data_IF_626123656126
#
_entry.id   IF_626123656126
#
_cell.length_a   1.000
_cell.length_b   1.000
_cell.length_c   1.000
_cell.angle_alpha   90.00
_cell.angle_beta   90.00
_cell.angle_gamma   90.00
#
_symmetry.space_group_name_H-M   'P 1'
#
loop_
_entity.id
_entity.type
_entity.pdbx_description
1 polymer ?
#
# COMPACT_ATOMS: atom_id res chain seq x y z
N UNK A 1 -1.25 21.09 11.80
CA UNK A 1 -0.10 19.75 11.73
C UNK A 1 0.01 19.64 9.91
N UNK A 2 1.01 19.90 9.09
CA UNK A 2 1.46 19.12 8.03
C UNK A 2 1.85 17.79 8.19
N UNK A 3 0.67 16.96 7.68
CA UNK A 3 1.63 15.79 7.44
C UNK A 3 2.29 15.25 6.41
N UNK A 4 3.28 14.80 7.08
CA UNK A 4 4.75 14.66 6.26
C UNK A 4 3.86 13.35 5.21
N UNK A 5 4.32 13.67 3.67
CA UNK A 5 4.03 12.44 2.54
C UNK A 5 4.12 11.29 2.89
N UNK A 6 4.81 10.98 4.02
CA UNK A 6 5.27 9.87 4.60
C UNK A 6 4.09 8.92 4.68
N UNK A 7 2.89 9.65 5.18
CA UNK A 7 1.62 8.86 5.87
C UNK A 7 0.55 8.94 4.81
N UNK A 8 0.33 9.80 3.36
CA UNK A 8 -0.44 9.69 2.76
C UNK A 8 0.37 8.70 1.26
N UNK A 9 1.06 8.47 1.17
CA UNK A 9 1.34 7.45 0.32
C UNK A 9 0.78 6.35 0.58
N UNK A 10 -0.49 5.62 0.55
CA UNK A 10 -0.70 4.56 0.40
C UNK A 10 0.12 3.62 -0.72
N UNK A 11 0.25 2.45 -0.60
CA UNK A 11 1.17 0.76 -1.50
C UNK A 11 -0.17 1.26 -2.94
N UNK A 12 -1.23 1.92 -2.44
CA UNK A 12 -2.37 2.26 -3.99
C UNK A 12 -1.43 2.51 -5.21
N UNK A 13 -0.76 1.68 -5.58
CA UNK A 13 -0.82 1.15 -6.92
C UNK A 13 -0.17 -0.71 -6.91
N UNK A 14 -0.77 -1.05 -7.82
CA UNK A 14 -0.44 -2.44 -8.01
C UNK A 14 -0.75 -3.63 -7.68
N UNK A 15 -2.22 -3.54 -7.00
CA UNK A 15 -3.09 -4.64 -6.20
C UNK A 15 -3.55 -5.19 -8.25
N UNK A 16 -3.25 -4.48 -8.98
CA UNK A 16 -3.71 -4.85 -10.45
C UNK A 16 -2.32 -5.77 -11.00
N UNK A 17 -1.52 -5.33 -11.09
CA UNK A 17 0.07 -5.90 -11.63
C UNK A 17 0.71 -7.11 -10.65
N UNK A 18 0.26 -7.37 -10.07
CA UNK A 18 0.92 -8.65 -9.53
C UNK A 18 -0.08 -10.10 -9.77
N UNK A 19 -1.38 -9.74 -9.57
CA UNK A 19 -2.37 -10.77 -10.26
C UNK A 19 -2.88 -10.98 -11.52
N UNK A 20 -1.86 -10.19 -12.43
CA UNK A 20 -2.31 -10.96 -14.03
C UNK A 20 -1.77 -12.47 -13.80
N UNK A 21 -2.35 -13.39 -14.17
CA UNK A 21 -1.83 -15.01 -14.36
C UNK A 21 -0.95 -15.10 -15.26
N UNK A 22 0.12 -15.17 -15.81
CA UNK A 22 0.92 -15.70 -16.86
C UNK A 22 0.23 -17.08 -17.07
N UNK A 23 -0.86 -17.46 -17.54
CA UNK A 23 -1.35 -18.44 -18.25
C UNK A 23 -0.50 -19.30 -19.22
N UNK A 24 0.67 -20.04 -18.36
CA UNK A 24 1.15 -20.81 -18.85
C UNK A 24 -0.08 -22.20 -19.58
N UNK A 25 0.09 -22.15 -20.59
CA UNK A 25 -0.36 -23.00 -21.56
C UNK A 25 0.95 -24.55 -20.98
N UNK A 26 0.52 -25.31 -20.07
CA UNK A 26 0.54 -26.95 -20.39
C UNK A 26 -0.96 -27.66 -19.91
N UNK A 27 -0.97 -28.28 -20.53
CA UNK A 27 -2.46 -29.15 -20.94
C UNK A 27 -2.01 -30.41 -19.96
N UNK A 28 -3.49 -30.86 -19.49
CA UNK A 28 -4.58 -31.89 -19.19
C UNK A 28 -3.43 -32.84 -18.17
N UNK A 29 -4.25 -32.69 -17.36
CA UNK A 29 -4.60 -33.73 -16.31
C UNK A 29 -5.53 -33.81 -15.63
N UNK A 30 -6.67 -34.37 -15.37
CA UNK A 30 -8.26 -34.64 -14.53
C UNK A 30 -8.12 -35.26 -13.33
N UNK A 31 -8.84 -35.28 -12.75
CA UNK A 31 -9.44 -36.11 -11.46
C UNK A 31 -8.87 -36.59 -10.50
N UNK A 32 -9.05 -35.86 -9.11
CA UNK A 32 -9.58 -36.30 -8.15
C UNK A 32 -9.17 -35.32 -6.83
N UNK A 33 -10.23 -35.57 -5.91
CA UNK A 33 -10.25 -34.90 -4.72
C UNK A 33 -8.92 -35.62 -3.46
N UNK A 34 -8.73 -34.72 -2.91
CA UNK A 34 -8.30 -34.51 -1.58
C UNK A 34 -7.55 -33.74 -0.89
N UNK A 35 -8.30 -32.89 0.18
CA UNK A 35 -7.37 -31.78 1.33
C UNK A 35 -6.08 -31.63 1.51
N UNK A 36 -5.48 -32.81 1.15
CA UNK A 36 -3.50 -33.63 1.31
C UNK A 36 -3.15 -32.93 -0.37
N UNK A 37 -4.29 -32.68 -1.29
CA UNK A 37 -3.75 -32.31 -2.67
C UNK A 37 -3.13 -30.89 -2.40
N UNK A 38 -4.61 -30.00 -1.42
CA UNK A 38 -3.94 -28.79 -1.46
C UNK A 38 -2.82 -27.93 -0.72
N UNK A 39 -2.26 -28.87 0.36
CA UNK A 39 -1.20 -28.81 0.92
C UNK A 39 0.31 -29.16 -0.23
N UNK A 40 0.06 -30.46 -1.14
CA UNK A 40 1.07 -30.73 -1.96
C UNK A 40 1.05 -29.39 -3.26
N UNK A 41 0.00 -28.98 -3.72
CA UNK A 41 0.02 -27.98 -4.79
C UNK A 41 0.55 -26.88 -4.09
N UNK A 42 0.12 -26.37 -2.55
CA UNK A 42 0.79 -25.32 -1.90
C UNK A 42 2.19 -25.46 -1.80
N UNK A 43 2.99 -26.27 -1.28
CA UNK A 43 4.20 -27.34 -1.27
C UNK A 43 4.83 -27.25 -3.26
N UNK A 44 4.02 -27.23 -3.82
CA UNK A 44 4.36 -27.37 -5.06
C UNK A 44 4.54 -25.60 -5.80
N UNK A 45 3.59 -24.79 -5.52
CA UNK A 45 3.49 -23.23 -5.65
C UNK A 45 5.23 -22.71 -4.72
N UNK A 46 5.09 -23.32 -3.54
CA UNK A 46 5.83 -22.66 -2.67
C UNK A 46 7.52 -23.33 -2.76
N UNK A 47 7.37 -24.28 -3.78
CA UNK A 47 8.97 -24.79 -4.20
C UNK A 47 9.24 -24.12 -5.77
N UNK A 48 8.60 -23.46 -6.19
CA UNK A 48 8.48 -22.46 -7.31
C UNK A 48 9.12 -21.00 -6.82
N UNK A 49 10.18 -20.98 -6.84
CA UNK A 49 10.59 -19.65 -6.49
C UNK A 49 10.48 -18.42 -7.12
N UNK A 50 9.64 -18.39 -8.19
CA UNK A 50 9.43 -17.76 -8.90
C UNK A 50 8.85 -16.40 -8.55
N UNK A 51 8.82 -14.90 -9.82
CA UNK A 51 8.43 -14.23 -9.03
C UNK A 51 6.92 -14.06 -9.12
N UNK A 52 5.94 -14.33 -9.51
CA UNK A 52 4.91 -14.58 -9.71
C UNK A 52 4.57 -14.98 -8.36
N UNK A 53 4.91 -16.15 -7.87
CA UNK A 53 4.21 -16.77 -6.53
C UNK A 53 5.03 -16.15 -5.35
N UNK A 54 5.98 -15.85 -5.43
CA UNK A 54 6.29 -14.17 -4.48
C UNK A 54 5.14 -13.51 -4.39
N UNK A 55 5.18 -12.51 -6.01
CA UNK A 55 3.66 -12.00 -5.79
C UNK A 55 2.63 -11.96 -5.10
N UNK A 56 2.31 -13.28 -5.43
CA UNK A 56 1.26 -13.96 -4.98
C UNK A 56 1.12 -13.98 -3.39
N UNK A 57 2.06 -14.38 -3.27
CA UNK A 57 2.23 -14.66 -1.26
C UNK A 57 2.67 -12.90 -0.49
N UNK A 58 3.23 -11.79 -1.51
CA UNK A 58 2.85 -10.65 -0.45
C UNK A 58 1.92 -10.13 -1.00
N UNK A 59 0.83 -10.45 -2.08
CA UNK A 59 -0.64 -9.98 -1.71
C UNK A 59 -1.68 -9.24 -0.82
N UNK A 60 -1.39 -10.37 0.46
CA UNK A 60 -2.60 -9.84 1.49
C UNK A 60 -1.87 -9.39 1.96
N UNK A 61 -0.51 -9.32 2.32
CA UNK A 61 0.21 -8.08 3.37
C UNK A 61 0.01 -6.66 2.56
N UNK A 62 -0.20 -6.59 1.11
CA UNK A 62 -0.41 -5.19 0.29
C UNK A 62 -1.50 -4.95 0.54
N UNK A 63 -2.56 -5.67 0.41
CA UNK A 63 -4.03 -4.97 0.09
C UNK A 63 -4.37 -5.18 1.99
N UNK A 64 -3.84 -5.59 2.93
CA UNK A 64 -4.07 -5.10 4.70
C UNK A 64 -3.50 -4.13 4.67
N UNK A 65 -2.23 -3.57 3.88
CA UNK A 65 -2.00 -2.21 4.34
C UNK A 65 -2.01 -1.40 3.57
N UNK A 66 -2.61 -1.39 2.27
CA UNK A 66 -3.08 -0.61 1.36
C UNK A 66 -4.78 -0.18 1.96
N UNK A 67 -5.63 -1.01 2.57
CA UNK A 67 -6.73 -0.86 2.96
C UNK A 67 -6.70 -0.54 4.35
N UNK A 68 -5.71 -0.15 5.32
CA UNK A 68 -5.62 0.66 6.27
C UNK A 68 -4.92 2.13 6.30
N UNK A 69 -4.29 2.39 5.32
CA UNK A 69 -3.29 3.55 4.87
C UNK A 69 -4.85 4.02 4.23
N UNK A 70 -5.25 3.58 2.89
CA UNK A 70 -6.37 4.28 2.66
C UNK A 70 -7.55 4.50 3.19
N UNK A 71 -7.86 3.98 4.60
CA UNK A 71 -8.71 4.73 5.76
C UNK A 71 -7.89 5.69 6.39
N UNK A 72 -7.03 5.50 6.44
CA UNK A 72 -6.30 6.79 7.45
C UNK A 72 -6.26 7.96 6.66
N UNK A 73 -5.96 7.98 5.37
CA UNK A 73 -5.85 9.28 4.47
C UNK A 73 -7.35 9.52 4.54
N UNK A 74 -8.30 9.03 4.18
CA UNK A 74 -9.42 9.09 3.59
C UNK A 74 -10.55 9.81 4.97
N UNK A 75 -9.98 9.59 6.16
CA UNK A 75 -10.71 9.70 7.27
C UNK A 75 -9.50 10.89 8.18
N UNK A 76 -8.37 10.87 7.75
CA UNK A 76 -7.74 12.59 8.49
C UNK A 76 -8.74 13.21 9.05
N UNK A 77 -9.01 13.92 8.33
CA UNK A 77 -10.23 15.01 8.44
C UNK A 77 -10.68 15.04 10.27
N UNK A 78 -10.95 13.30 10.37
CA UNK A 78 -11.58 13.42 11.58
C UNK A 78 -10.96 12.81 12.47
N UNK A 79 -9.53 11.58 11.90
CA UNK A 79 -8.79 11.25 12.77
C UNK A 79 -7.89 11.78 13.56
N UNK A 80 -7.11 12.45 13.00
CA UNK A 80 -6.30 13.30 13.33
C UNK A 80 -7.24 14.40 14.47
N UNK A 81 -7.75 15.27 14.48
CA UNK A 81 -8.50 15.78 15.00
C UNK A 81 -8.81 15.17 16.71
N UNK A 82 -9.58 14.19 16.62
CA UNK A 82 -9.54 12.99 17.60
C UNK A 82 -8.27 12.73 18.53
N UNK A 83 -7.90 12.21 18.48
CA UNK A 83 -6.41 11.88 18.26
C UNK A 83 -5.57 12.67 19.15
N UNK A 84 -5.66 13.90 18.86
CA UNK A 84 -4.79 15.19 18.88
C UNK A 84 -5.93 15.66 20.31
N UNK A 85 -6.62 15.75 20.45
CA UNK A 85 -7.84 16.06 21.25
C UNK A 85 -8.15 15.43 22.32
N UNK A 86 -7.74 14.03 22.10
CA UNK A 86 -7.75 13.19 23.31
C UNK A 86 -6.18 13.08 24.04
N UNK A 87 -5.48 13.22 23.10
CA UNK A 87 -3.61 13.45 23.83
C UNK A 87 -3.90 14.66 24.43
N UNK A 88 -4.98 15.80 24.12
CA UNK A 88 -4.73 16.89 25.00
C UNK A 88 -5.89 16.88 26.13
N UNK A 89 -6.13 15.78 26.44
CA UNK A 89 -7.38 15.96 27.95
C UNK A 89 -8.79 16.45 27.28
N UNK A 90 -8.75 16.62 26.22
CA UNK A 90 -9.98 17.15 25.38
C UNK A 90 -11.26 16.49 25.37
N UNK A 91 -12.60 17.16 25.51
CA UNK A 91 -13.58 15.79 25.86
C UNK A 91 -14.93 16.69 24.88
N UNK A 92 -14.28 15.93 23.27
CA UNK A 92 -15.30 15.84 22.25
C UNK A 92 -16.71 15.21 22.46
N UNK A 93 -17.39 15.35 21.56
CA UNK A 93 -19.14 14.61 22.03
C UNK A 93 -19.09 13.38 20.74
N UNK A 94 -18.11 12.94 20.36
CA UNK A 94 -17.46 12.19 19.21
C UNK A 94 -16.25 11.60 19.33
N UNK A 95 -16.23 10.89 18.74
CA UNK A 95 -14.62 9.99 18.56
C UNK A 95 -14.41 9.35 17.30
N UNK A 96 -13.30 9.82 16.51
CA UNK A 96 -13.49 8.85 15.09
C UNK A 96 -11.67 7.95 15.11
N UNK A 97 -11.30 6.74 15.40
CA UNK A 97 -9.95 6.38 15.79
C UNK A 97 -10.14 5.51 14.35
N UNK A 98 -8.66 5.28 13.99
CA UNK A 98 -8.11 4.35 13.03
C UNK A 98 -8.99 3.10 13.00
N UNK A 99 -9.36 2.37 11.53
CA UNK A 99 -10.11 1.23 11.70
C UNK A 99 -9.07 -0.15 11.84
N UNK A 100 -8.71 -0.38 13.21
CA UNK A 100 -7.91 -1.01 13.95
C UNK A 100 -8.42 -2.55 13.78
N UNK A 101 -9.52 -2.68 13.93
CA UNK A 101 -10.52 -4.02 14.35
C UNK A 101 -10.32 -4.72 12.72
N UNK A 102 -10.13 -4.00 11.09
CA UNK A 102 -10.56 -3.90 10.64
C UNK A 102 -8.82 -4.64 9.78
N UNK A 103 -7.86 -4.11 10.33
CA UNK A 103 -6.21 -4.06 10.29
C UNK A 103 -5.92 -5.71 10.61
N UNK A 104 -6.70 -5.59 11.85
CA UNK A 104 -6.30 -6.94 13.04
C UNK A 104 -6.62 -7.84 11.94
N UNK A 105 -7.88 -8.27 11.68
CA UNK A 105 -8.74 -9.43 10.49
C UNK A 105 -8.01 -9.23 9.33
N UNK A 106 -7.36 -8.02 8.50
CA UNK A 106 -6.89 -8.65 7.29
C UNK A 106 -5.36 -9.21 7.26
N UNK A 107 -4.60 -9.16 8.39
CA UNK A 107 -3.62 -9.28 9.41
C UNK A 107 -3.59 -10.89 9.57
N UNK A 108 -4.60 -11.31 10.49
CA UNK A 108 -5.35 -12.33 10.74
C UNK A 108 -5.07 -13.61 10.00
N UNK A 109 -5.75 -12.98 8.54
CA UNK A 109 -6.05 -13.91 6.80
C UNK A 109 -5.06 -13.70 6.47
N UNK A 110 -4.44 -12.77 6.30
CA UNK A 110 -2.78 -13.08 5.67
C UNK A 110 -2.22 -13.63 6.29
N UNK A 111 -1.87 -14.07 7.79
CA UNK A 111 -0.98 -14.76 7.89
C UNK A 111 -1.63 -16.58 8.61
N UNK A 112 -2.71 -16.71 8.13
CA UNK A 112 -3.37 -17.64 8.10
C UNK A 112 -3.31 -18.35 6.85
N UNK A 113 -3.25 -17.54 5.44
CA UNK A 113 -2.51 -17.86 4.55
C UNK A 113 -1.75 -18.81 3.81
N UNK A 114 -2.16 -20.43 3.91
CA UNK A 114 -0.74 -21.04 3.37
C UNK A 114 0.15 -20.82 1.91
N UNK A 115 -0.43 -19.99 1.71
CA UNK A 115 0.27 -18.96 0.18
C UNK A 115 1.69 -18.22 0.81
N UNK A 116 0.94 -17.28 1.61
CA UNK A 116 1.94 -16.06 2.48
C UNK A 116 2.71 -16.68 3.19
N UNK A 117 2.26 -17.43 4.50
CA UNK A 117 3.17 -17.75 5.71
C UNK A 117 4.12 -18.37 5.07
N UNK A 118 5.45 -18.17 5.89
CA UNK A 118 6.61 -18.50 6.00
C UNK A 118 7.45 -17.81 4.72
N UNK A 119 7.15 -17.45 3.60
CA UNK A 119 8.03 -16.87 2.56
C UNK A 119 8.44 -15.63 2.65
N UNK A 120 7.86 -14.56 3.35
CA UNK A 120 8.66 -13.47 3.76
C UNK A 120 8.80 -13.26 5.23
N UNK A 121 10.07 -13.81 5.84
CA UNK A 121 9.63 -14.27 7.60
C UNK A 121 9.73 -13.00 8.37
N UNK A 122 10.49 -12.15 7.62
CA UNK A 122 10.95 -11.03 8.08
C UNK A 122 9.22 -9.95 8.40
N UNK A 123 8.42 -10.12 7.46
CA UNK A 123 7.31 -9.67 7.24
C UNK A 123 6.17 -10.59 7.96
N UNK A 124 6.80 -11.57 8.12
CA UNK A 124 5.48 -12.97 9.23
C UNK A 124 5.72 -12.14 10.39
N UNK A 125 7.08 -11.75 10.26
CA UNK A 125 7.96 -11.61 12.35
C UNK A 125 7.39 -9.94 12.55
N UNK A 126 6.84 -8.96 11.60
CA UNK A 126 6.58 -7.71 11.73
C UNK A 126 4.73 -7.64 11.57
N UNK A 127 4.58 -8.45 11.21
CA UNK A 127 2.33 -8.43 11.45
C UNK A 127 2.47 -9.24 12.68
N UNK A 128 3.48 -10.57 13.44
CA UNK A 128 3.00 -11.11 14.12
C UNK A 128 3.24 -9.98 15.71
N UNK A 129 4.00 -8.97 15.59
CA UNK A 129 4.52 -7.82 16.37
C UNK A 129 3.14 -6.75 16.51
N UNK A 130 2.66 -6.26 14.89
CA UNK A 130 1.89 -5.70 15.16
C UNK A 130 0.32 -6.44 15.57
N UNK A 131 0.12 -7.47 15.52
CA UNK A 131 -0.96 -8.78 15.86
C UNK A 131 -1.12 -8.37 17.03
N UNK A 132 -0.12 -8.43 17.77
CA UNK A 132 -0.17 -8.52 19.27
C UNK A 132 -0.28 -7.36 20.21
N UNK A 133 0.06 -5.93 19.48
CA UNK A 133 -0.37 -4.99 19.66
C UNK A 133 -1.58 -4.78 19.84
N UNK A 134 -2.40 -5.10 18.84
CA UNK A 134 -3.61 -5.01 17.97
C UNK A 134 -4.98 -5.86 18.83
N UNK A 135 -4.46 -6.76 19.62
CA UNK A 135 -5.18 -7.74 20.36
C UNK A 135 -5.88 -6.80 21.32
N UNK A 136 -5.23 -6.18 22.14
CA UNK A 136 -5.74 -5.32 23.23
C UNK A 136 -6.57 -3.80 22.69
N UNK A 137 -5.50 -3.09 21.67
CA UNK A 137 -5.80 -1.71 20.99
C UNK A 137 -7.38 -2.28 19.98
N UNK A 138 -6.97 -2.84 19.70
CA UNK A 138 -8.91 -3.02 18.57
C UNK A 138 -9.79 -2.85 19.22
N UNK A 139 -9.80 -3.82 20.07
CA UNK A 139 -11.15 -4.19 20.99
C UNK A 139 -11.59 -2.81 22.20
N UNK A 140 -10.28 -2.21 22.29
CA UNK A 140 -10.35 -0.87 23.54
C UNK A 140 -10.46 0.42 22.45
N UNK A 141 -10.55 0.56 21.11
CA UNK A 141 -10.61 1.60 20.19
C UNK A 141 -12.26 1.35 20.09
N UNK A 142 -12.36 0.09 19.70
CA UNK A 142 -14.23 -0.50 19.51
C UNK A 142 -14.96 -0.08 20.65
N UNK A 143 -14.25 -0.05 22.29
CA UNK A 143 -14.96 0.53 23.27
C UNK A 143 -14.98 1.53 23.41
N UNK A 144 -14.21 2.20 23.08
CA UNK A 144 -13.88 3.65 22.97
C UNK A 144 -15.17 4.57 22.44
N UNK A 145 -15.34 4.19 21.07
CA UNK A 145 -16.41 4.78 19.63
C UNK A 145 -17.50 4.14 20.21
N UNK A 146 -18.09 3.30 20.58
CA UNK A 146 -19.05 2.84 21.51
C UNK A 146 -19.77 3.84 22.55
N UNK A 147 -18.94 3.90 23.23
CA UNK A 147 -18.86 5.07 24.45
C UNK A 147 -19.66 6.49 24.26
N UNK A 148 -18.54 7.19 23.19
CA UNK A 148 -19.07 8.30 22.68
C UNK A 148 -20.59 8.09 21.36
N UNK A 149 -20.99 7.12 20.81
CA UNK A 149 -22.00 6.91 20.31
C UNK A 149 -23.61 6.40 21.29
N UNK A 150 -23.20 5.60 22.32
CA UNK A 150 -24.34 5.72 23.27
C UNK A 150 -24.17 7.05 23.97
N UNK A 151 -23.56 8.26 23.79
CA UNK A 151 -23.87 9.32 24.55
C UNK A 151 -23.32 9.03 26.16
N UNK A 152 -22.54 7.68 26.79
CA UNK A 152 -22.38 7.29 28.01
C UNK A 152 -21.60 8.58 28.82
N UNK A 153 -20.80 9.50 28.30
CA UNK A 153 -20.01 10.80 28.56
C UNK A 153 -21.17 11.64 29.18
N UNK A 154 -22.48 11.51 29.14
CA UNK A 154 -23.28 12.60 29.71
C UNK A 154 -23.42 11.97 30.85
N UNK A 155 -23.23 11.08 31.15
CA UNK A 155 -23.81 10.07 31.93
C UNK A 155 -22.89 10.13 33.62
N UNK A 156 -21.56 10.17 32.98
CA UNK A 156 -19.94 9.96 33.94
C UNK A 156 -19.48 11.10 33.76
N UNK A 157 -19.79 12.09 32.75
CA UNK A 157 -18.70 13.13 32.65
C UNK A 157 -17.45 13.54 32.12
N UNK A 158 -17.12 12.60 31.36
CA UNK A 158 -15.99 11.90 30.81
C UNK A 158 -15.32 11.13 31.75
N UNK A 159 -15.54 10.49 32.68
CA UNK A 159 -14.41 10.07 33.50
C UNK A 159 -13.88 8.68 32.89
N UNK A 160 -15.08 7.59 32.22
CA UNK A 160 -14.66 6.36 31.66
C UNK A 160 -13.79 6.84 30.42
N UNK A 161 -14.23 7.98 29.83
CA UNK A 161 -12.90 8.59 28.21
C UNK A 161 -12.02 8.51 29.03
N UNK A 162 -11.41 9.38 30.00
CA UNK A 162 -10.36 10.06 30.39
C UNK A 162 -9.71 8.84 30.52
N UNK A 163 -9.67 7.45 31.56
CA UNK A 163 -9.63 6.19 32.12
C UNK A 163 -9.47 5.34 30.56
N UNK A 164 -9.61 5.41 28.91
CA UNK A 164 -9.66 4.69 28.37
C UNK A 164 -8.59 5.50 27.46
N UNK A 165 -8.37 6.93 27.85
CA UNK A 165 -7.35 7.89 26.91
C UNK A 165 -6.24 7.12 27.35
N UNK A 166 -5.89 6.68 28.96
CA UNK A 166 -4.88 6.80 29.43
C UNK A 166 -4.24 5.29 29.24
N UNK A 167 -5.16 4.35 28.25
CA UNK A 167 -4.31 2.72 28.42
C UNK A 167 -4.64 2.97 26.46
N UNK A 168 -5.12 3.47 26.09
CA UNK A 168 -5.40 3.84 24.36
C UNK A 168 -4.21 4.45 23.89
N UNK A 169 -3.59 5.66 24.55
CA UNK A 169 -2.60 6.37 23.81
C UNK A 169 -1.20 5.92 24.00
N UNK A 170 -0.92 4.89 25.33
CA UNK A 170 0.43 4.10 25.18
C UNK A 170 0.35 2.69 24.24
N UNK A 171 -0.51 2.23 24.01
CA UNK A 171 -0.69 0.88 23.30
C UNK A 171 -0.71 1.61 21.77
N UNK A 172 -1.27 2.73 21.41
CA UNK A 172 -1.27 3.54 19.78
C UNK A 172 0.09 3.89 19.60
N UNK A 173 0.75 4.98 20.64
CA UNK A 173 1.99 4.83 19.89
C UNK A 173 2.87 3.68 19.98
N UNK A 174 3.08 2.65 20.30
CA UNK A 174 3.70 1.73 20.38
C UNK A 174 3.48 0.44 19.05
N UNK A 175 1.92 0.59 18.57
CA UNK A 175 1.26 0.71 17.03
C UNK A 175 1.62 1.31 16.48
N UNK A 176 2.22 2.45 16.29
CA UNK A 176 2.12 3.40 15.50
C UNK A 176 3.81 2.86 14.82
N UNK A 177 4.65 3.16 15.80
CA UNK A 177 5.74 2.45 15.43
C UNK A 177 6.04 0.72 15.19
N UNK A 178 5.31 -0.17 15.32
CA UNK A 178 5.24 -1.16 14.68
C UNK A 178 4.86 -1.42 13.55
N UNK A 179 3.28 -0.62 13.15
CA UNK A 179 3.09 -0.80 11.86
C UNK A 179 3.80 0.27 11.03
N UNK A 180 4.87 1.27 11.14
CA UNK A 180 5.91 2.02 10.52
C UNK A 180 6.29 1.04 10.08
N UNK A 181 7.25 0.06 10.66
CA UNK A 181 8.04 -0.57 10.33
C UNK A 181 7.08 -1.79 9.86
N UNK A 182 6.54 -2.37 10.22
CA UNK A 182 5.55 -3.28 8.93
C UNK A 182 5.62 -2.62 8.12
N UNK A 183 5.08 -1.67 7.70
CA UNK A 183 4.65 -1.29 6.03
C UNK A 183 6.02 -0.65 5.56
N UNK A 184 6.87 -0.43 6.16
CA UNK A 184 8.42 -0.33 5.48
C UNK A 184 8.85 -1.49 4.81
N UNK A 185 8.93 -2.71 5.95
CA UNK A 185 9.48 -4.17 5.31
C UNK A 185 8.42 -4.21 3.86
N UNK A 186 6.84 -4.16 4.20
CA UNK A 186 5.94 -4.89 2.68
C UNK A 186 6.62 -4.02 1.83
N UNK A 187 6.85 -2.75 2.07
CA UNK A 187 6.77 -1.88 0.80
C UNK A 187 8.91 -1.97 0.40
N UNK A 188 9.39 -2.63 1.05
CA UNK A 188 10.82 -2.82 0.59
C UNK A 188 10.70 -4.54 -0.28
N UNK A 189 9.88 -5.45 0.17
CA UNK A 189 9.69 -6.40 -0.97
C UNK A 189 8.78 -6.41 -1.82
N UNK A 190 8.01 -5.57 -1.80
CA UNK A 190 7.26 -4.84 -2.68
C UNK A 190 8.12 -3.98 -4.34
N UNK A 191 8.83 -3.35 -3.74
CA UNK A 191 10.25 -2.48 -4.83
C UNK A 191 10.72 -3.97 -5.23
N UNK A 192 11.48 -5.04 -4.39
CA UNK A 192 12.33 -5.75 -4.96
C UNK A 192 11.68 -6.80 -6.10
N UNK A 193 10.32 -6.88 -5.29
CA UNK A 193 9.79 -7.45 -6.68
C UNK A 193 9.26 -6.66 -7.94
N UNK A 194 9.65 -5.50 -8.02
CA UNK A 194 8.95 -4.64 -9.19
C UNK A 194 10.42 -4.87 -9.82
N UNK A 195 11.09 -4.56 -9.28
CA UNK A 195 12.91 -4.69 -10.02
C UNK A 195 12.85 -6.57 -10.96
N UNK A 196 12.96 -7.87 -9.99
CA UNK A 196 12.67 -8.57 -10.70
C UNK A 196 11.46 -8.86 -11.93
N UNK A 197 10.62 -8.00 -11.45
CA UNK A 197 9.56 -8.29 -12.82
C UNK A 197 9.54 -7.87 -13.79
N UNK A 198 10.80 -6.52 -13.58
CA UNK A 198 11.46 -5.98 -14.59
C UNK A 198 12.03 -6.48 -15.28
N UNK A 199 13.27 -7.19 -14.56
CA UNK A 199 14.36 -7.67 -15.02
C UNK A 199 13.53 -9.43 -16.14
N UNK A 200 12.33 -10.11 -15.58
CA UNK A 200 11.84 -10.84 -16.27
C UNK A 200 10.89 -10.42 -17.38
N UNK A 201 10.42 -9.33 -17.84
CA UNK A 201 10.11 -9.08 -18.52
C UNK A 201 10.63 -8.16 -20.11
N UNK A 202 11.86 -7.90 -19.33
CA UNK A 202 13.11 -7.63 -20.47
C UNK A 202 13.88 -8.94 -20.94
N UNK A 203 14.22 -9.96 -20.16
CA UNK A 203 14.71 -11.24 -20.83
C UNK A 203 13.29 -11.45 -21.75
N UNK A 204 12.14 -11.82 -21.59
CA UNK A 204 11.36 -12.21 -22.39
C UNK A 204 10.85 -11.24 -23.38
N UNK A 205 11.79 -10.20 -23.70
CA UNK A 205 11.31 -9.36 -25.01
C UNK A 205 10.03 -8.58 -24.67
N UNK A 206 9.41 -8.40 -23.43
CA UNK A 206 8.22 -7.60 -23.24
C UNK A 206 8.61 -5.77 -23.15
N UNK A 207 9.27 -5.50 -24.42
CA UNK A 207 9.66 -4.42 -24.37
C UNK A 207 8.93 -3.01 -23.80
N UNK A 208 7.77 -3.27 -24.45
CA UNK A 208 6.51 -2.18 -23.89
C UNK A 208 6.25 -1.86 -22.45
N UNK A 209 5.83 -3.35 -22.10
CA UNK A 209 5.55 -3.66 -20.41
C UNK A 209 6.89 -3.48 -19.84
N UNK A 210 8.16 -3.75 -19.93
CA UNK A 210 9.12 -3.16 -19.34
C UNK A 210 9.49 -1.85 -19.25
N UNK A 211 9.40 -1.10 -20.28
CA UNK A 211 9.19 0.31 -20.29
C UNK A 211 8.29 0.91 -19.14
N UNK A 212 7.11 0.22 -19.36
CA UNK A 212 5.85 1.13 -18.32
C UNK A 212 6.62 0.88 -16.91
N UNK A 213 6.56 -0.80 -16.49
CA UNK A 213 6.83 -1.20 -15.35
C UNK A 213 8.01 -0.23 -14.99
N UNK A 214 9.61 -0.10 -15.79
CA UNK A 214 10.60 0.49 -14.98
C UNK A 214 9.87 2.15 -14.76
N UNK A 215 9.22 2.54 -15.60
CA UNK A 215 8.36 4.16 -15.17
C UNK A 215 7.22 4.16 -14.34
N UNK A 216 6.36 3.10 -14.52
CA UNK A 216 5.87 3.08 -12.47
C UNK A 216 7.06 2.83 -11.50
N UNK A 217 8.04 2.45 -11.61
CA UNK A 217 9.24 2.20 -10.63
C UNK A 217 9.58 3.68 -10.31
N UNK A 218 9.84 4.41 -11.09
CA UNK A 218 10.76 5.84 -11.29
C UNK A 218 9.81 6.64 -10.70
N UNK A 219 8.51 7.01 -11.23
CA UNK A 219 7.37 7.57 -10.93
C UNK A 219 7.48 7.40 -8.86
N UNK A 220 7.53 6.35 -8.07
CA UNK A 220 7.19 6.26 -7.06
C UNK A 220 9.01 6.58 -6.70
N UNK A 221 9.70 6.62 -7.01
CA UNK A 221 11.21 6.82 -6.72
C UNK A 221 11.00 8.63 -6.51
N UNK A 222 10.39 8.80 -7.60
CA UNK A 222 10.21 10.86 -7.38
C UNK A 222 10.03 10.95 -6.21
N UNK A 223 8.85 10.38 -6.04
CA UNK A 223 7.70 10.72 -4.77
C UNK A 223 8.60 10.40 -3.52
N UNK A 224 9.41 9.69 -3.45
CA UNK A 224 10.06 8.97 -2.53
C UNK A 224 11.48 9.97 -1.92
N UNK A 225 11.54 10.43 -2.95
CA UNK A 225 12.59 11.88 -3.07
C UNK A 225 12.13 12.75 -2.59
N UNK A 226 10.85 13.28 -2.93
CA UNK A 226 10.01 14.75 -2.27
C UNK A 226 9.25 14.32 -0.73
N UNK A 227 9.13 13.08 -0.39
CA UNK A 227 8.70 12.82 1.46
C UNK A 227 10.26 13.30 1.82
N UNK A 228 11.87 13.46 1.51
CA UNK A 228 12.68 13.90 2.30
C UNK A 228 12.38 15.34 2.77
N UNK A 229 13.09 15.61 4.10
CA UNK A 229 12.99 16.86 4.79
C UNK A 229 13.75 18.12 4.09
N UNK A 230 14.75 17.48 3.29
CA UNK A 230 15.66 17.74 2.14
C UNK A 230 15.64 17.66 1.16
N UNK A 231 14.59 18.39 0.36
CA UNK A 231 14.69 17.93 -1.06
C UNK A 231 15.63 18.67 -2.14
N UNK A 232 16.47 17.56 -2.73
CA UNK A 232 17.02 17.56 -3.86
C UNK A 232 16.40 17.84 -5.27
N UNK A 233 16.38 19.17 -5.50
CA UNK A 233 15.61 19.47 -6.81
C UNK A 233 16.11 19.06 -7.52
N UNK A 234 17.62 19.04 -7.98
CA UNK A 234 18.20 18.53 -8.62
C UNK A 234 18.37 17.24 -9.13
N UNK A 235 18.43 16.37 -8.33
CA UNK A 235 18.05 15.20 -8.09
C UNK A 235 16.78 14.82 -8.65
N UNK A 236 15.94 15.01 -8.51
CA UNK A 236 14.24 15.02 -8.86
C UNK A 236 13.71 15.75 -9.95
N UNK A 237 14.90 16.43 -10.81
CA UNK A 237 14.65 17.06 -11.92
C UNK A 237 14.82 16.03 -12.86
N UNK A 238 16.36 15.60 -12.62
CA UNK A 238 17.44 14.21 -13.17
C UNK A 238 16.00 12.96 -13.38
N UNK A 239 15.37 12.82 -12.39
CA UNK A 239 14.72 11.69 -12.43
C UNK A 239 13.53 11.70 -13.17
N UNK A 240 12.79 13.25 -13.20
CA UNK A 240 11.93 13.58 -14.10
C UNK A 240 12.41 13.22 -15.72
N UNK A 241 13.76 14.27 -15.95
CA UNK A 241 14.43 13.26 -17.15
C UNK A 241 14.21 11.94 -17.80
N UNK A 242 14.87 11.25 -16.72
CA UNK A 242 14.45 9.66 -16.90
C UNK A 242 13.18 9.34 -17.38
N UNK A 243 11.95 9.52 -17.03
CA UNK A 243 11.02 9.43 -16.85
C UNK A 243 10.61 9.54 -18.04
N UNK A 244 10.73 11.04 -18.75
CA UNK A 244 10.43 11.80 -19.84
C UNK A 244 10.80 11.22 -21.27
N UNK A 245 11.81 10.33 -20.95
CA UNK A 245 12.71 9.52 -21.84
C UNK A 245 11.90 8.34 -21.96
N UNK A 246 11.57 7.39 -20.67
CA UNK A 246 10.77 6.16 -20.98
C UNK A 246 9.70 6.55 -21.39
N UNK A 247 9.01 7.31 -21.04
CA UNK A 247 7.37 7.61 -21.42
C UNK A 247 7.43 7.86 -22.97
N UNK A 248 8.76 8.89 -23.82
CA UNK A 248 8.73 8.72 -25.15
C UNK A 248 9.09 7.50 -25.97
N UNK A 249 9.79 6.49 -24.94
CA UNK A 249 9.66 4.41 -26.01
C UNK A 249 8.53 4.00 -25.55
N UNK A 250 7.41 4.93 -24.36
CA UNK A 250 6.10 3.71 -24.86
C UNK A 250 5.36 3.98 -25.94
N UNK A 251 5.10 2.80 -26.35
CA UNK A 251 4.20 2.61 -27.61
C UNK A 251 2.37 2.92 -27.20
N UNK A 252 2.15 3.81 -28.11
CA UNK A 252 0.76 4.25 -27.90
C UNK A 252 0.19 2.66 -28.10
N UNK A 253 -0.86 2.52 -27.04
CA UNK A 253 -2.05 1.13 -26.95
C UNK A 253 -3.05 2.04 -26.34
N UNK A 254 -4.59 1.18 -26.43
CA UNK A 254 -4.94 2.05 -25.75
C UNK A 254 -5.48 1.94 -24.35
N UNK A 255 -4.59 1.05 -24.01
CA UNK A 255 -4.41 0.69 -22.42
C UNK A 255 -3.77 1.45 -21.76
N UNK A 256 -3.03 2.21 -22.18
CA UNK A 256 -2.24 3.45 -21.84
C UNK A 256 -2.78 4.52 -21.92
N UNK A 257 -3.89 5.26 -22.94
CA UNK A 257 -4.46 6.10 -23.11
C UNK A 257 -4.58 7.38 -22.14
N UNK A 258 -4.74 6.92 -20.97
CA UNK A 258 -4.80 8.11 -19.81
C UNK A 258 -3.62 8.11 -19.15
N UNK A 259 -3.06 7.49 -18.88
CA UNK A 259 -1.79 7.20 -18.34
C UNK A 259 -0.35 8.69 -18.65
N UNK A 260 -0.40 8.78 -20.11
CA UNK A 260 0.53 9.50 -20.36
C UNK A 260 0.62 10.66 -19.68
N UNK A 261 -0.92 11.12 -19.90
CA UNK A 261 -1.58 12.43 -19.91
C UNK A 261 -1.37 12.41 -18.17
N UNK A 262 -1.85 11.40 -17.86
CA UNK A 262 -1.89 11.66 -15.70
C UNK A 262 -0.55 11.90 -15.67
N UNK A 263 0.67 10.84 -16.02
CA UNK A 263 2.02 11.07 -15.56
C UNK A 263 2.78 12.56 -15.86
N UNK A 264 2.36 13.80 -17.20
CA UNK A 264 2.70 14.38 -17.17
C UNK A 264 2.04 15.49 -16.48
N UNK A 265 0.81 15.23 -15.91
CA UNK A 265 0.02 16.22 -15.21
C UNK A 265 0.79 16.59 -13.81
N UNK A 266 0.83 15.04 -13.12
CA UNK A 266 1.89 14.89 -12.08
C UNK A 266 3.47 15.14 -12.00
N UNK A 267 3.66 15.16 -13.26
CA UNK A 267 5.49 16.03 -13.46
C UNK A 267 5.10 17.57 -13.38
N UNK A 268 4.13 18.16 -14.03
CA UNK A 268 3.90 19.61 -13.67
C UNK A 268 3.58 20.05 -12.85
N UNK A 269 2.65 19.01 -11.72
CA UNK A 269 2.85 19.28 -10.00
C UNK A 269 3.91 18.98 -9.13
N UNK A 270 4.64 18.29 -9.56
CA UNK A 270 5.84 18.05 -8.84
C UNK A 270 6.56 19.17 -9.24
N UNK A 271 6.99 19.85 -10.63
CA UNK A 271 7.75 21.41 -10.86
C UNK A 271 7.09 22.34 -10.20
N UNK A 272 6.14 22.52 -10.10
CA UNK A 272 5.08 23.67 -9.18
C UNK A 272 5.73 23.25 -8.02
N UNK A 273 5.34 21.98 -7.32
CA UNK A 273 5.85 21.88 -5.54
C UNK A 273 7.41 22.24 -5.55
N UNK A 274 8.02 21.85 -6.24
CA UNK A 274 9.65 22.38 -5.92
C UNK A 274 9.92 23.96 -6.33
N UNK A 275 8.85 24.93 -6.81
CA UNK A 275 9.24 25.90 -7.25
C UNK A 275 8.29 26.59 -5.94
N UNK A 276 7.39 25.97 -4.98
CA UNK A 276 7.22 26.32 -4.18
C UNK A 276 5.40 26.97 -4.43
N UNK A 277 5.40 26.78 -5.64
CA UNK A 277 3.57 26.79 -6.33
C UNK A 277 2.47 26.42 -6.26
N UNK A 278 2.42 25.04 -5.64
CA UNK A 278 1.63 23.89 -5.65
C UNK A 278 1.78 23.63 -3.88
N UNK A 279 0.76 22.75 -3.46
CA UNK A 279 1.10 21.81 -1.78
C UNK A 279 1.38 20.26 -2.28
N UNK A 280 1.75 19.72 -1.16
CA UNK A 280 2.31 18.44 -0.70
C UNK A 280 1.25 17.29 -1.62
N UNK A 281 -0.37 17.84 -1.40
CA UNK A 281 -1.59 16.89 -1.45
C UNK A 281 -1.70 17.26 -3.03
N UNK A 282 -1.62 18.22 -3.68
CA UNK A 282 -1.66 18.32 -5.39
C UNK A 282 -1.00 17.38 -5.53
N UNK A 283 0.24 17.02 -5.17
CA UNK A 283 1.66 15.79 -5.57
C UNK A 283 0.96 15.03 -5.04
N UNK A 284 0.54 14.51 -4.24
CA UNK A 284 -0.53 13.32 -3.89
C UNK A 284 -1.74 12.42 -4.68
N UNK A 285 -2.49 13.75 -5.16
CA UNK A 285 -3.40 13.21 -5.77
C UNK A 285 -3.40 12.91 -7.28
N UNK A 286 -2.71 13.94 -7.66
CA UNK A 286 -1.81 13.69 -9.23
C UNK A 286 -0.94 12.65 -9.63
N UNK A 287 -0.68 11.87 -8.84
CA UNK A 287 0.47 10.50 -8.11
C UNK A 287 -1.00 9.32 -8.29
N UNK A 288 -2.02 9.51 -6.94
CA UNK A 288 -3.08 8.62 -7.45
C UNK A 288 -3.82 8.55 -8.06
N UNK A 289 -3.93 9.59 -8.78
CA UNK A 289 -4.34 10.05 -10.71
C UNK A 289 -3.91 9.12 -11.57
N UNK A 290 -2.40 8.95 -11.32
CA UNK A 290 -1.60 8.37 -12.44
C UNK A 290 -1.75 6.97 -12.28
N UNK A 291 -1.34 6.56 -11.27
CA UNK A 291 -1.63 5.01 -10.59
C UNK A 291 -3.22 4.59 -11.23
N UNK A 292 -4.07 5.45 -10.79
CA UNK A 292 -5.12 4.84 -11.21
C UNK A 292 -5.68 4.94 -12.47
N UNK A 293 -5.32 5.43 -13.48
CA UNK A 293 -5.07 5.51 -14.46
C UNK A 293 -5.00 4.13 -14.98
N UNK A 294 -4.21 3.14 -14.37
CA UNK A 294 -3.72 1.65 -14.53
C UNK A 294 -4.28 0.61 -13.92
N UNK A 295 -5.60 0.95 -12.64
CA UNK A 295 -5.76 0.16 -12.06
C UNK A 295 -6.06 -1.12 -12.61
N UNK A 296 -6.67 -0.83 -14.81
CA UNK A 296 -7.33 -2.16 -15.04
C UNK A 296 -6.08 -2.58 -16.23
N UNK A 297 -5.21 -2.74 -16.02
CA UNK A 297 -4.18 -2.52 -17.01
C UNK A 297 -3.50 -3.76 -17.26
N UNK A 298 -3.98 -4.83 -17.83
CA UNK A 298 -3.33 -6.04 -18.33
C UNK A 298 -1.65 -5.74 -18.67
N UNK A 299 -0.43 -6.08 -18.01
CA UNK A 299 0.72 -6.55 -18.49
C UNK A 299 0.97 -6.80 -20.10
N UNK A 300 0.31 -8.04 -20.61
CA UNK A 300 -0.07 -8.49 -21.66
C UNK A 300 -0.19 -7.54 -22.79
N UNK A 301 -1.38 -6.80 -22.47
CA UNK A 301 -2.15 -6.02 -23.61
C UNK A 301 -0.97 -5.02 -24.09
N UNK A 302 0.21 -4.54 -23.12
CA UNK A 302 1.46 -3.82 -23.63
C UNK A 302 2.03 -3.93 -24.88
N UNK A 303 2.63 -5.29 -25.08
CA UNK A 303 2.95 -6.16 -25.93
C UNK A 303 2.30 -7.30 -27.16
N UNK A 304 1.10 -6.53 -27.71
CA UNK A 304 0.51 -7.63 -28.69
C UNK A 304 1.23 -7.98 -29.69
N UNK A 305 0.61 -9.54 -29.66
CA UNK A 305 1.63 -9.94 -30.46
C UNK A 305 1.17 -9.51 -32.35
N UNK A 306 2.07 -9.14 -32.68
CA UNK A 306 1.93 -8.50 -34.16
C UNK A 306 0.81 -9.53 -35.02
N UNK A 307 -0.09 -9.11 -35.70
CA UNK A 307 -1.37 -9.91 -36.33
C UNK A 307 -0.79 -10.47 -37.43
#
# INVERSE_FOLDING_TARGET
MFYSMRRTLSVLAVGGLLCAPAALMTGCFGSSSKADDAAAAVSSLLSDNSVESKGEALSPYLDATNNYNHNIVTFDYAISPSLNNLRNGGHDTYISLPNLSQLKKDLEEARANPKTAGVFKDIDADADEVLALLKDLAPLADKMEAYYSSKSYMADGYAESDRMAAQFLPLYDKFDAAYDKFDATVTEHFKELRVAQLEEMRKDGRVNAANYLELTIKTRELVDMLDKENIDKTAAEAKIAEMNDLSAKLTDVPALGSYKSNLNRFIGTVRSYLAGQADGNDVIDDFNDTVSSTGHLDLADLDPKKK
#
